data_IF_626751871698
#
_entry.id   IF_626751871698
#
_cell.length_a   1.000
_cell.length_b   1.000
_cell.length_c   1.000
_cell.angle_alpha   90.00
_cell.angle_beta   90.00
_cell.angle_gamma   90.00
#
_symmetry.space_group_name_H-M   'P 1'
#
loop_
_entity.id
_entity.type
_entity.pdbx_description
1 polymer ?
#
# COMPACT_ATOMS: atom_id res chain seq x y z
N UNK A 1 61.63 -46.20 -34.85
CA UNK A 1 61.07 -44.48 -35.24
C UNK A 1 59.62 -44.00 -35.38
N UNK A 2 58.34 -45.00 -36.22
CA UNK A 2 57.32 -45.12 -36.42
C UNK A 2 56.51 -45.02 -34.79
N UNK A 3 56.74 -45.72 -34.00
CA UNK A 3 55.71 -45.72 -32.63
C UNK A 3 55.61 -44.63 -31.68
N UNK A 4 56.74 -43.64 -31.89
CA UNK A 4 57.12 -42.60 -31.02
C UNK A 4 56.37 -41.68 -31.45
N UNK A 5 56.17 -41.70 -32.98
CA UNK A 5 55.71 -40.20 -33.96
C UNK A 5 53.77 -40.53 -33.34
N UNK A 6 53.44 -41.85 -33.41
CA UNK A 6 52.14 -42.07 -33.40
C UNK A 6 51.40 -41.58 -31.83
N UNK A 7 52.04 -42.11 -31.37
CA UNK A 7 51.94 -41.75 -29.70
C UNK A 7 52.24 -40.20 -29.17
N UNK A 8 52.44 -39.40 -30.21
CA UNK A 8 52.97 -38.06 -30.04
C UNK A 8 51.42 -37.29 -30.87
N UNK A 9 51.24 -37.69 -31.84
CA UNK A 9 49.62 -37.29 -32.20
C UNK A 9 48.57 -37.63 -31.54
N UNK A 10 48.54 -38.84 -31.04
CA UNK A 10 47.62 -39.41 -30.15
C UNK A 10 47.39 -37.99 -28.85
N UNK A 11 48.46 -37.98 -28.03
CA UNK A 11 48.76 -37.04 -27.11
C UNK A 11 47.92 -35.48 -27.52
N UNK A 12 48.34 -35.01 -28.93
CA UNK A 12 48.68 -33.81 -29.41
C UNK A 12 46.99 -33.68 -30.03
N UNK A 13 46.43 -35.16 -30.22
CA UNK A 13 44.48 -35.15 -30.42
C UNK A 13 44.06 -34.49 -29.43
N UNK A 14 44.58 -35.47 -28.23
CA UNK A 14 43.56 -35.38 -26.42
C UNK A 14 44.13 -34.14 -25.87
N UNK A 15 44.99 -33.29 -26.14
CA UNK A 15 45.33 -32.05 -25.76
C UNK A 15 44.24 -31.43 -26.23
N UNK A 16 43.92 -31.17 -27.74
CA UNK A 16 43.22 -30.06 -28.80
C UNK A 16 41.85 -30.59 -27.87
N UNK A 17 41.38 -31.57 -27.97
CA UNK A 17 40.42 -32.24 -27.37
C UNK A 17 39.54 -31.48 -25.60
N UNK A 18 40.40 -31.80 -24.99
CA UNK A 18 40.43 -31.04 -23.88
C UNK A 18 40.79 -29.50 -23.84
N UNK A 19 41.61 -29.11 -24.59
CA UNK A 19 41.55 -27.39 -24.42
C UNK A 19 40.07 -26.94 -24.86
N UNK A 20 39.51 -28.11 -25.99
CA UNK A 20 37.53 -27.50 -26.84
C UNK A 20 36.53 -27.70 -25.71
N UNK A 21 37.24 -28.60 -24.71
CA UNK A 21 35.93 -29.13 -24.25
C UNK A 21 36.05 -28.22 -22.78
N UNK A 22 37.15 -27.54 -22.41
CA UNK A 22 37.67 -26.50 -21.06
C UNK A 22 36.95 -25.01 -22.35
N UNK A 23 36.49 -24.38 -22.67
CA UNK A 23 36.19 -23.56 -23.68
C UNK A 23 34.96 -23.51 -23.88
N UNK A 24 34.67 -24.74 -24.22
CA UNK A 24 32.94 -24.88 -24.07
C UNK A 24 32.39 -25.06 -22.62
N UNK A 25 32.79 -25.35 -21.56
CA UNK A 25 32.42 -25.16 -20.12
C UNK A 25 32.48 -23.39 -19.37
N UNK A 26 34.12 -23.10 -19.88
CA UNK A 26 33.81 -22.20 -19.57
C UNK A 26 32.68 -20.87 -20.04
N UNK A 27 32.37 -21.31 -21.67
CA UNK A 27 31.30 -19.97 -21.85
C UNK A 27 30.10 -20.46 -21.63
N UNK A 28 29.42 -21.83 -21.30
CA UNK A 28 28.67 -22.11 -20.59
C UNK A 28 28.10 -21.62 -19.02
N UNK A 29 29.33 -21.91 -17.88
CA UNK A 29 29.80 -21.05 -17.05
C UNK A 29 29.32 -19.59 -17.09
N UNK A 30 29.78 -18.95 -18.55
CA UNK A 30 29.86 -17.40 -18.30
C UNK A 30 28.23 -17.26 -18.90
N UNK A 31 27.70 -18.05 -19.89
CA UNK A 31 26.29 -17.82 -20.39
C UNK A 31 25.21 -18.17 -19.38
N UNK A 32 25.40 -18.88 -18.23
CA UNK A 32 24.48 -19.43 -17.09
C UNK A 32 24.96 -18.18 -16.30
N UNK A 33 25.55 -17.69 -15.83
CA UNK A 33 26.24 -16.56 -15.18
C UNK A 33 25.21 -15.32 -15.58
N UNK A 34 25.10 -15.19 -17.14
CA UNK A 34 24.32 -14.05 -17.93
C UNK A 34 22.93 -14.26 -17.40
N UNK A 35 22.42 -15.44 -18.03
CA UNK A 35 20.92 -16.21 -18.13
C UNK A 35 20.58 -16.04 -16.63
N UNK A 36 21.33 -16.77 -15.32
CA UNK A 36 21.30 -16.06 -13.93
C UNK A 36 20.82 -14.72 -13.97
N UNK A 37 21.97 -13.81 -14.08
CA UNK A 37 21.67 -12.55 -14.07
C UNK A 37 20.68 -11.53 -14.82
N UNK A 38 20.05 -11.96 -15.81
CA UNK A 38 19.00 -11.19 -16.61
C UNK A 38 18.04 -12.01 -15.62
N UNK A 39 17.61 -13.21 -14.95
CA UNK A 39 16.70 -13.85 -14.68
C UNK A 39 16.06 -13.43 -13.22
N UNK A 40 18.02 -13.02 -12.19
CA UNK A 40 17.59 -11.91 -10.84
C UNK A 40 16.77 -10.79 -11.40
N UNK A 41 17.35 -10.16 -12.58
CA UNK A 41 17.17 -8.74 -13.36
C UNK A 41 15.73 -8.22 -13.52
N UNK A 42 14.91 -9.69 -13.98
CA UNK A 42 13.81 -9.85 -14.40
C UNK A 42 12.65 -10.16 -13.03
N UNK A 43 13.44 -10.47 -12.16
CA UNK A 43 12.16 -11.27 -10.74
C UNK A 43 13.00 -9.47 -10.17
N UNK A 44 13.74 -8.91 -10.33
CA UNK A 44 13.92 -7.61 -9.14
C UNK A 44 13.02 -6.37 -10.65
N UNK A 45 12.70 -6.69 -11.77
CA UNK A 45 11.84 -5.61 -12.58
C UNK A 45 10.46 -6.48 -12.67
N UNK A 46 10.30 -7.34 -11.82
CA UNK A 46 8.61 -7.75 -11.28
C UNK A 46 8.15 -7.78 -10.33
N UNK A 47 9.39 -6.91 -9.40
CA UNK A 47 9.33 -6.36 -8.04
C UNK A 47 9.35 -5.32 -7.84
N UNK A 48 9.30 -4.49 -8.80
CA UNK A 48 8.64 -3.34 -9.15
C UNK A 48 7.34 -3.05 -8.14
N UNK A 49 7.43 -2.99 -6.70
CA UNK A 49 6.20 -2.79 -6.19
C UNK A 49 5.34 -1.61 -7.13
N UNK A 50 3.68 -2.19 -7.37
CA UNK A 50 2.93 -1.41 -7.87
C UNK A 50 2.90 -0.04 -7.50
N UNK A 51 3.10 1.08 -7.51
CA UNK A 51 2.96 2.15 -6.74
C UNK A 51 1.56 2.46 -6.66
N UNK A 52 0.43 1.93 -8.09
CA UNK A 52 -0.65 2.37 -7.65
C UNK A 52 -1.89 0.82 -8.38
N UNK A 53 -2.61 1.21 -8.14
CA UNK A 53 -3.78 0.42 -8.38
C UNK A 53 -5.44 0.77 -8.18
N UNK A 54 -6.63 -0.01 -8.32
CA UNK A 54 -7.23 0.11 -8.41
C UNK A 54 -8.33 -0.39 -6.52
N UNK A 55 -9.40 0.07 -5.73
CA UNK A 55 -10.09 -0.54 -4.84
C UNK A 55 -11.00 0.65 -5.17
N UNK A 56 -12.33 -0.52 -5.77
CA UNK A 56 -13.89 0.39 -5.73
C UNK A 56 -14.11 0.86 -6.53
N UNK A 57 -13.07 1.04 -7.75
CA UNK A 57 -13.08 2.01 -9.06
C UNK A 57 -12.51 3.48 -8.70
N UNK A 58 -11.21 3.54 -7.37
CA UNK A 58 -10.96 4.71 -7.47
C UNK A 58 -9.36 3.80 -6.83
N UNK A 59 -8.28 5.09 -7.47
CA UNK A 59 -6.91 4.69 -7.95
C UNK A 59 -6.10 5.22 -6.86
N UNK A 60 -5.68 4.16 -5.61
CA UNK A 60 -4.59 4.23 -4.82
C UNK A 60 -3.29 4.84 -5.49
N UNK A 61 -2.46 5.09 -4.32
CA UNK A 61 -1.11 5.46 -4.74
C UNK A 61 -0.41 5.09 -3.37
N UNK A 62 0.90 3.80 -3.55
CA UNK A 62 1.66 3.63 -2.44
C UNK A 62 2.50 3.85 -2.30
N UNK A 63 2.73 5.25 -1.10
CA UNK A 63 3.60 6.18 -1.11
C UNK A 63 5.23 4.69 -0.39
N UNK A 64 4.70 4.03 0.04
CA UNK A 64 5.82 3.18 0.66
C UNK A 64 6.04 3.66 2.31
N UNK A 65 4.96 4.23 2.96
CA UNK A 65 4.78 4.61 4.47
C UNK A 65 4.55 3.15 5.53
N UNK A 66 5.28 3.37 6.34
CA UNK A 66 5.34 2.37 7.28
C UNK A 66 4.09 1.77 7.87
N UNK A 67 2.96 2.81 7.95
CA UNK A 67 1.88 1.95 8.23
C UNK A 67 1.15 0.61 6.89
N UNK A 68 1.94 1.03 5.69
CA UNK A 68 1.19 0.20 4.27
C UNK A 68 -0.15 1.02 3.56
N UNK A 69 -0.82 1.88 4.58
CA UNK A 69 -1.79 2.39 3.84
C UNK A 69 -1.62 3.39 2.42
N UNK A 70 -2.11 3.12 1.98
CA UNK A 70 -2.33 3.60 0.24
C UNK A 70 -3.06 4.85 0.45
N UNK A 71 -3.02 5.85 -0.85
CA UNK A 71 -3.54 6.95 -0.77
C UNK A 71 -4.34 7.29 -1.87
N UNK A 72 -5.41 8.35 -1.91
CA UNK A 72 -6.41 8.46 -2.89
C UNK A 72 -5.31 9.09 -3.65
N UNK A 73 -5.66 9.20 -4.97
CA UNK A 73 -5.38 10.12 -6.58
C UNK A 73 -5.32 11.17 -6.58
N UNK A 74 -6.64 11.15 -6.23
CA UNK A 74 -8.18 12.08 -6.16
C UNK A 74 -8.71 12.67 -5.00
N UNK A 75 -9.09 14.06 -4.67
CA UNK A 75 -10.27 14.10 -3.77
C UNK A 75 -11.70 13.61 -3.69
N UNK A 76 -12.26 13.57 -2.62
CA UNK A 76 -13.60 13.35 -3.01
C UNK A 76 -14.80 14.17 -3.45
N UNK A 77 -14.90 13.46 -4.52
CA UNK A 77 -15.94 14.21 -5.68
C UNK A 77 -15.19 14.85 -6.98
N UNK A 78 -13.78 14.84 -6.67
CA UNK A 78 -12.94 15.19 -7.99
C UNK A 78 -12.94 14.39 -8.65
N UNK A 79 -12.53 14.60 -9.99
CA UNK A 79 -11.85 13.78 -11.19
C UNK A 79 -10.53 13.39 -11.53
N UNK A 80 -9.58 14.29 -11.52
CA UNK A 80 -8.47 14.61 -11.76
C UNK A 80 -7.80 15.21 -10.48
N UNK A 81 -6.43 15.35 -9.95
CA UNK A 81 -5.77 15.36 -8.97
C UNK A 81 -5.69 16.61 -8.80
N UNK A 82 -6.03 17.31 -9.38
CA UNK A 82 -6.04 18.97 -9.84
C UNK A 82 -7.38 19.63 -9.24
N UNK A 83 -8.45 18.47 -9.56
CA UNK A 83 -9.68 19.34 -9.31
C UNK A 83 -9.59 19.16 -7.58
N UNK A 84 -10.41 20.33 -6.89
CA UNK A 84 -10.88 20.57 -5.74
C UNK A 84 -11.57 19.42 -4.96
N UNK A 85 -12.34 19.06 -5.47
CA UNK A 85 -13.18 17.83 -5.09
C UNK A 85 -14.46 18.61 -4.43
N UNK A 86 -15.52 17.99 -3.60
CA UNK A 86 -16.01 18.47 -2.93
C UNK A 86 -15.99 19.21 -1.44
N UNK A 87 -16.85 19.74 -0.90
CA UNK A 87 -16.70 20.18 0.58
C UNK A 87 -17.32 19.47 1.43
N UNK A 88 -16.76 18.78 2.47
CA UNK A 88 -17.30 18.26 3.68
C UNK A 88 -17.49 19.15 5.01
N UNK A 89 -18.72 19.04 6.02
CA UNK A 89 -18.57 19.31 7.26
C UNK A 89 -17.96 18.12 7.54
N UNK A 90 -17.67 18.12 8.87
CA UNK A 90 -16.86 17.00 9.55
C UNK A 90 -17.90 15.94 9.94
N UNK A 91 -18.02 14.81 9.70
CA UNK A 91 -18.92 13.43 9.52
C UNK A 91 -19.77 13.90 9.13
N UNK A 92 -20.18 14.39 8.10
CA UNK A 92 -21.23 14.42 6.73
C UNK A 92 -21.22 14.02 5.82
N UNK A 93 -21.94 13.34 5.18
CA UNK A 93 -21.09 12.63 3.66
C UNK A 93 -22.26 13.01 2.59
N UNK A 94 -23.18 14.10 3.07
CA UNK A 94 -23.77 15.03 2.05
C UNK A 94 -23.26 16.01 1.35
N UNK A 95 -23.15 16.86 0.02
CA UNK A 95 -22.67 18.12 -0.15
C UNK A 95 -23.81 18.76 0.40
N UNK A 96 -23.24 20.65 0.98
CA UNK A 96 -24.01 21.09 0.50
C UNK A 96 -23.39 22.72 0.72
N UNK A 97 -24.58 23.72 0.78
CA UNK A 97 -23.99 24.90 0.14
C UNK A 97 -23.54 25.96 1.47
N UNK A 98 -23.99 25.89 2.64
CA UNK A 98 -24.68 26.34 3.87
C UNK A 98 -23.78 25.72 5.03
N UNK A 99 -22.60 26.12 5.02
CA UNK A 99 -21.51 25.60 6.18
C UNK A 99 -21.28 26.37 7.31
N UNK A 100 -22.55 26.12 8.31
CA UNK A 100 -22.37 27.02 9.35
C UNK A 100 -22.98 26.08 10.56
N UNK A 101 -23.13 26.40 11.73
CA UNK A 101 -23.56 25.70 13.44
C UNK A 101 -25.07 24.95 12.71
N UNK A 102 -25.87 26.31 12.26
CA UNK A 102 -27.13 26.08 11.94
C UNK A 102 -27.45 25.08 10.99
N UNK A 103 -26.64 24.75 10.05
CA UNK A 103 -27.02 23.80 9.17
C UNK A 103 -25.70 22.50 9.19
N UNK A 104 -25.35 22.00 10.77
CA UNK A 104 -24.66 21.11 10.72
C UNK A 104 -25.47 19.85 11.54
N UNK A 105 -24.97 18.68 10.70
CA UNK A 105 -25.75 17.59 10.81
C UNK A 105 -25.95 17.16 12.64
N UNK A 106 -24.51 17.64 13.28
CA UNK A 106 -24.24 16.75 14.54
C UNK A 106 -24.08 17.77 15.77
N UNK A 107 -25.12 18.56 15.59
CA UNK A 107 -25.39 19.67 16.35
C UNK A 107 -25.51 20.97 16.34
N UNK A 108 -25.70 21.85 17.12
CA UNK A 108 -25.85 23.82 16.73
C UNK A 108 -25.40 24.64 17.08
N UNK A 109 -23.87 24.10 17.48
CA UNK A 109 -23.16 25.09 18.34
C UNK A 109 -21.90 24.01 18.98
N UNK A 110 -20.35 24.40 19.42
CA UNK A 110 -19.54 24.27 20.05
C UNK A 110 -19.56 23.10 21.45
N UNK A 111 -21.03 23.60 22.02
CA UNK A 111 -21.10 23.13 23.23
C UNK A 111 -22.60 22.39 23.39
N UNK A 112 -23.03 22.21 21.89
CA UNK A 112 -24.57 21.48 21.95
C UNK A 112 -24.55 20.36 20.62
N UNK A 113 -23.97 19.70 20.73
CA UNK A 113 -23.27 18.17 19.87
C UNK A 113 -24.44 17.63 19.98
N UNK A 114 -24.77 16.87 18.98
CA UNK A 114 -26.21 15.35 19.29
C UNK A 114 -25.15 14.17 19.21
N UNK A 115 -24.04 13.97 18.37
CA UNK A 115 -22.75 13.25 18.28
C UNK A 115 -21.51 13.53 18.07
N UNK A 116 -20.28 12.88 18.65
CA UNK A 116 -19.25 12.71 18.70
C UNK A 116 -19.07 13.81 19.63
N UNK A 117 -19.31 13.62 20.84
CA UNK A 117 -19.87 14.56 21.91
C UNK A 117 -18.80 14.00 23.03
N UNK A 118 -19.04 14.60 24.64
CA UNK A 118 -18.26 14.27 25.58
C UNK A 118 -19.08 12.63 26.37
N UNK A 119 -20.27 12.79 25.92
CA UNK A 119 -21.20 11.60 26.27
C UNK A 119 -21.24 9.99 25.49
N UNK A 120 -20.79 10.72 24.46
CA UNK A 120 -20.60 8.80 23.34
C UNK A 120 -19.89 8.26 23.65
N UNK A 121 -18.17 8.89 23.69
CA UNK A 121 -16.46 8.48 24.18
C UNK A 121 -16.22 8.25 22.38
N UNK A 122 -16.52 9.07 21.68
CA UNK A 122 -16.13 8.19 20.19
C UNK A 122 -15.59 9.78 19.52
N UNK A 123 -14.44 8.97 19.55
CA UNK A 123 -13.15 9.40 18.79
C UNK A 123 -13.07 9.41 17.51
N UNK A 124 -13.48 9.20 16.94
CA UNK A 124 -13.32 8.95 15.72
C UNK A 124 -14.41 8.83 14.80
N UNK A 125 -14.68 9.03 13.63
CA UNK A 125 -15.55 8.95 12.17
C UNK A 125 -16.09 7.50 12.71
N UNK A 126 -17.17 7.17 12.57
CA UNK A 126 -17.62 6.04 12.07
C UNK A 126 -18.34 6.29 10.87
N UNK A 127 -17.97 4.61 9.99
CA UNK A 127 -18.56 4.44 8.55
C UNK A 127 -19.52 5.02 8.32
N UNK A 128 -20.88 4.89 9.10
CA UNK A 128 -21.70 5.90 8.75
C UNK A 128 -21.74 7.55 8.27
N UNK A 129 -20.88 8.09 8.64
CA UNK A 129 -20.25 9.29 8.98
C UNK A 129 -19.03 9.73 7.72
N UNK A 130 -18.21 8.83 7.65
CA UNK A 130 -17.14 8.88 6.86
C UNK A 130 -17.44 8.65 5.55
N UNK A 131 -17.21 10.35 4.83
CA UNK A 131 -17.38 10.29 3.45
C UNK A 131 -16.86 9.66 2.46
N UNK A 132 -15.98 9.40 2.84
CA UNK A 132 -14.62 8.15 1.63
C UNK A 132 -15.63 7.08 1.53
N UNK A 133 -15.39 6.80 2.90
CA UNK A 133 -16.59 5.35 2.99
C UNK A 133 -17.74 5.58 2.16
N UNK A 134 -18.44 6.30 2.19
CA UNK A 134 -19.85 6.25 1.85
C UNK A 134 -20.28 6.56 0.63
N UNK A 135 -19.15 7.32 0.17
CA UNK A 135 -19.03 7.56 -1.85
C UNK A 135 -18.04 6.72 -1.81
N UNK A 136 -17.07 5.82 -1.86
CA UNK A 136 -16.35 4.88 -2.17
C UNK A 136 -16.79 3.47 -2.41
N UNK A 137 -17.32 2.94 -1.17
CA UNK A 137 -17.58 2.01 -0.21
C UNK A 137 -16.05 1.08 0.02
N UNK A 138 -16.08 -0.21 0.04
CA UNK A 138 -14.32 -1.00 0.01
C UNK A 138 -13.69 -0.98 1.25
N UNK A 139 -12.68 -0.53 0.99
CA UNK A 139 -11.73 -0.20 2.55
C UNK A 139 -11.41 1.23 2.66
N UNK A 140 -12.10 1.94 1.82
CA UNK A 140 -11.62 3.84 1.76
C UNK A 140 -12.38 4.13 3.07
N UNK A 141 -11.87 5.04 3.71
CA UNK A 141 -12.17 5.86 4.68
C UNK A 141 -10.64 7.15 4.85
N UNK A 142 -11.81 8.05 5.96
CA UNK A 142 -10.91 8.86 5.96
C UNK A 142 -9.64 8.96 6.65
N UNK A 143 -8.42 9.70 6.33
CA UNK A 143 -7.05 9.30 7.34
C UNK A 143 -7.16 9.61 8.59
N UNK A 144 -6.72 9.04 9.33
CA UNK A 144 -6.60 9.60 10.90
C UNK A 144 -5.33 10.29 11.18
N UNK A 145 -5.32 11.34 12.14
CA UNK A 145 -4.24 12.25 12.72
C UNK A 145 -3.07 11.49 12.48
N UNK A 146 -2.98 10.66 13.01
CA UNK A 146 -1.55 9.79 13.00
C UNK A 146 -1.06 9.80 11.49
N UNK A 147 -2.07 8.99 10.46
CA UNK A 147 -1.31 9.18 8.73
C UNK A 147 -1.69 10.39 8.65
N UNK A 148 -1.71 11.48 8.62
CA UNK A 148 -1.82 12.65 8.08
C UNK A 148 0.15 13.10 8.84
N UNK A 149 0.01 12.64 10.24
CA UNK A 149 1.42 13.01 10.73
C UNK A 149 2.23 11.91 9.91
N UNK A 150 2.71 10.41 9.74
CA UNK A 150 2.86 9.85 8.38
C UNK A 150 3.65 10.31 7.40
N UNK A 151 2.56 11.00 7.12
CA UNK A 151 3.04 11.41 5.27
C UNK A 151 3.47 12.80 5.28
N UNK A 152 3.17 13.52 6.45
CA UNK A 152 4.15 14.48 6.71
C UNK A 152 5.91 14.08 6.87
N UNK A 153 6.11 13.22 7.62
CA UNK A 153 6.78 12.94 8.12
C UNK A 153 8.31 12.43 7.16
N UNK A 154 7.31 10.92 6.19
CA UNK A 154 8.28 10.51 5.45
C UNK A 154 8.11 10.26 3.98
N UNK A 155 7.29 11.77 3.63
CA UNK A 155 7.35 12.41 2.29
C UNK A 155 7.75 13.53 2.02
N UNK A 156 8.38 14.12 1.05
CA UNK A 156 8.97 14.81 0.52
C UNK A 156 8.03 15.78 0.04
N UNK A 157 7.94 17.17 0.61
CA UNK A 157 6.60 18.22 0.17
C UNK A 157 7.44 19.20 -0.64
N UNK A 158 7.00 19.70 -1.76
CA UNK A 158 6.81 20.40 -2.93
C UNK A 158 5.94 21.06 -3.10
N UNK A 159 6.22 22.70 -3.25
CA UNK A 159 4.70 23.27 -3.39
C UNK A 159 4.83 24.05 -5.05
N UNK A 160 4.40 23.96 -5.76
CA UNK A 160 4.02 24.45 -7.22
C UNK A 160 2.97 25.03 -7.14
N UNK A 161 2.90 26.26 -7.62
CA UNK A 161 1.73 27.53 -8.32
C UNK A 161 1.35 26.63 -9.16
N UNK A 162 1.85 25.82 -10.47
CA UNK A 162 0.94 25.39 -11.45
C UNK A 162 1.08 23.97 -11.35
N UNK A 163 0.60 22.86 -11.29
CA UNK A 163 0.74 21.46 -10.73
C UNK A 163 0.30 21.29 -12.41
N UNK A 164 1.40 20.26 -13.29
CA UNK A 164 1.17 19.61 -14.68
C UNK A 164 0.20 21.02 -16.01
N UNK A 165 0.76 22.34 -15.69
CA UNK A 165 -0.02 23.69 -16.35
C UNK A 165 -1.02 23.54 -16.33
N UNK A 166 -1.67 23.45 -15.36
CA UNK A 166 -3.29 23.23 -15.42
C UNK A 166 -3.96 24.69 -14.61
N UNK A 167 -2.54 25.39 -13.88
CA UNK A 167 -2.93 26.65 -13.28
C UNK A 167 -3.15 25.93 -11.54
N UNK A 168 -3.14 24.89 -11.43
CA UNK A 168 -3.56 24.86 -9.73
C UNK A 168 -2.62 24.52 -9.00
N UNK A 169 -2.96 25.79 -7.92
CA UNK A 169 -1.28 25.46 -6.92
C UNK A 169 -1.90 24.14 -5.71
N UNK A 170 -0.64 23.69 -4.86
CA UNK A 170 -0.84 23.21 -4.47
C UNK A 170 0.89 22.32 -3.79
N UNK A 171 0.61 21.39 -3.20
CA UNK A 171 1.56 20.28 -2.91
C UNK A 171 2.00 19.06 -3.92
N UNK A 172 2.92 18.24 -4.22
CA UNK A 172 3.40 17.28 -4.47
C UNK A 172 4.30 16.71 -3.36
N UNK A 173 3.54 16.08 -2.87
CA UNK A 173 4.10 14.72 -2.14
C UNK A 173 4.34 13.16 -2.42
N UNK A 174 5.60 13.33 -2.42
CA UNK A 174 6.26 12.38 -3.20
C UNK A 174 6.88 11.47 -2.21
N UNK A 175 6.80 9.75 -2.68
CA UNK A 175 7.85 9.06 -1.34
C UNK A 175 9.50 9.77 -1.57
N UNK A 176 9.97 9.10 0.22
CA UNK A 176 11.55 9.29 0.01
C UNK A 176 11.92 8.02 -0.53
N UNK A 177 11.02 6.88 -0.72
CA UNK A 177 12.14 5.92 -1.05
C UNK A 177 11.27 5.11 -2.30
N UNK A 178 10.92 5.43 -3.60
CA UNK A 178 10.66 5.51 -4.73
C UNK A 178 10.05 6.92 -5.63
N UNK A 179 9.24 6.45 -6.83
CA UNK A 179 9.37 7.60 -7.52
C UNK A 179 7.42 7.49 -7.75
N UNK A 180 6.81 7.30 -6.42
CA UNK A 180 5.15 7.78 -6.40
C UNK A 180 5.29 8.98 -5.70
N UNK A 181 4.30 9.71 -6.03
CA UNK A 181 4.14 10.78 -5.37
C UNK A 181 2.49 10.96 -5.77
N UNK A 182 1.66 12.06 -4.76
CA UNK A 182 0.46 12.35 -5.18
C UNK A 182 0.25 14.04 -5.35
N UNK A 183 -0.73 14.82 -6.05
CA UNK A 183 -0.68 15.96 -5.61
C UNK A 183 -1.65 15.91 -4.55
N UNK A 184 -1.79 17.37 -3.71
CA UNK A 184 -2.88 17.68 -2.67
C UNK A 184 -3.53 19.26 -3.43
N UNK A 185 -4.35 19.45 -3.84
CA UNK A 185 -4.59 21.11 -4.39
C UNK A 185 -4.85 22.12 -3.19
N UNK A 186 -4.40 22.96 -3.19
CA UNK A 186 -4.69 23.95 -2.33
C UNK A 186 -6.16 24.63 -2.23
N UNK A 187 -7.02 23.74 -2.24
CA UNK A 187 -8.47 23.94 -2.22
C UNK A 187 -9.11 25.07 -1.42
N UNK A 188 -8.72 25.59 -0.58
CA UNK A 188 -8.94 26.52 1.07
C UNK A 188 -10.18 25.45 1.26
N UNK A 189 -11.19 26.54 2.03
CA UNK A 189 -12.16 25.97 2.60
C UNK A 189 -13.75 27.14 2.79
N UNK A 190 -14.57 26.04 3.41
CA UNK A 190 -15.76 26.56 3.01
C UNK A 190 -16.45 26.97 4.36
N UNK A 191 -16.67 28.40 4.06
CA UNK A 191 -17.14 29.06 5.28
C UNK A 191 -18.86 29.77 4.81
N UNK A 192 -19.79 29.53 5.52
CA UNK A 192 -21.05 29.76 5.44
C UNK A 192 -21.02 29.31 3.62
N UNK A 193 -21.50 30.52 3.03
CA UNK A 193 -21.27 29.91 1.47
C UNK A 193 -20.39 30.48 0.26
N UNK A 194 -19.22 30.64 0.96
CA UNK A 194 -17.98 31.21 0.48
C UNK A 194 -16.66 30.47 0.51
N UNK A 195 -15.98 29.86 -0.70
CA UNK A 195 -14.85 29.62 -0.64
C UNK A 195 -13.97 30.17 -0.27
N UNK A 196 -12.94 30.49 0.56
CA UNK A 196 -12.00 31.29 1.25
C UNK A 196 -10.52 30.26 0.89
N UNK A 197 -9.52 31.44 0.46
CA UNK A 197 -7.92 30.81 0.55
C UNK A 197 -7.72 29.74 -0.55
N UNK A 198 -8.75 29.89 -1.31
CA UNK A 198 -8.33 28.88 -2.74
C UNK A 198 -7.46 29.20 -3.45
N UNK A 199 -6.09 28.18 -3.43
CA UNK A 199 -4.89 28.69 -4.28
C UNK A 199 -3.77 28.75 -3.53
N UNK A 200 -4.51 29.20 -2.00
CA UNK A 200 -3.25 29.50 -0.99
C UNK A 200 -3.07 28.49 0.04
N UNK A 201 -4.76 27.89 0.87
CA UNK A 201 -4.16 27.04 1.85
C UNK A 201 -4.89 25.58 1.36
N UNK A 202 -4.41 24.83 2.23
CA UNK A 202 -5.07 23.30 2.30
C UNK A 202 -5.62 22.82 3.44
N UNK A 203 -6.66 22.24 3.01
CA UNK A 203 -7.59 22.01 4.43
C UNK A 203 -7.93 20.84 4.09
N UNK A 204 -7.59 19.46 4.72
CA UNK A 204 -8.24 18.07 4.50
C UNK A 204 -8.73 17.92 5.95
N UNK A 205 -9.62 17.01 5.97
CA UNK A 205 -10.05 16.54 7.24
C UNK A 205 -9.64 15.43 7.75
N UNK A 206 -9.05 15.11 9.17
CA UNK A 206 -9.52 13.80 9.48
C UNK A 206 -9.89 13.00 10.16
N UNK A 207 -10.27 11.57 9.66
CA UNK A 207 -11.51 11.30 11.09
C UNK A 207 -11.58 10.97 12.09
N UNK A 208 -9.89 11.70 12.87
CA UNK A 208 -9.83 12.07 14.33
C UNK A 208 -11.13 13.11 15.11
N UNK A 209 -10.93 12.81 15.78
CA UNK A 209 -11.94 13.79 16.89
C UNK A 209 -11.06 14.67 17.69
N UNK A 210 -10.91 16.50 17.73
CA UNK A 210 -10.23 16.94 18.59
C UNK A 210 -10.70 17.13 20.04
N UNK A 211 -10.36 16.12 20.65
CA UNK A 211 -10.89 16.09 22.15
C UNK A 211 -10.36 17.56 23.05
N UNK A 212 -10.94 18.52 23.68
CA UNK A 212 -10.53 19.06 24.32
C UNK A 212 -11.49 19.39 25.48
N UNK A 213 -11.16 19.57 26.92
CA UNK A 213 -11.90 19.83 28.06
C UNK A 213 -12.65 21.13 27.76
N UNK A 214 -12.32 22.43 27.31
CA UNK A 214 -13.07 23.35 26.83
C UNK A 214 -13.51 23.53 25.66
N UNK A 215 -13.36 22.40 24.65
CA UNK A 215 -13.92 23.11 23.30
C UNK A 215 -14.51 21.50 22.55
N UNK A 216 -15.29 21.52 22.66
CA UNK A 216 -16.07 19.66 21.95
C UNK A 216 -16.45 20.49 20.09
N UNK A 217 -16.06 21.70 20.14
CA UNK A 217 -16.78 21.67 18.25
C UNK A 217 -15.53 21.17 17.23
N UNK A 218 -14.19 20.89 17.47
CA UNK A 218 -13.42 20.46 16.38
C UNK A 218 -13.17 19.02 16.06
N UNK A 219 -12.35 19.06 15.09
CA UNK A 219 -12.15 17.74 14.94
C UNK A 219 -10.43 18.03 14.13
N UNK A 220 -9.94 17.09 14.28
CA UNK A 220 -8.25 17.06 13.34
C UNK A 220 -8.53 17.79 12.02
N UNK A 221 -7.37 18.23 11.24
CA UNK A 221 -7.25 18.41 10.01
C UNK A 221 -5.74 18.89 9.64
N UNK A 222 -5.26 17.87 8.67
CA UNK A 222 -4.56 18.60 8.03
C UNK A 222 -4.58 20.05 7.48
N UNK A 223 -3.55 20.99 8.08
CA UNK A 223 -3.36 22.55 7.37
C UNK A 223 -2.01 22.44 6.57
N UNK A 224 -1.98 23.36 5.55
CA UNK A 224 -0.99 23.54 4.67
C UNK A 224 -0.54 24.81 3.70
N UNK A 225 -0.02 25.66 3.77
CA UNK A 225 0.42 26.89 2.94
C UNK A 225 1.68 26.71 2.33
N UNK A 226 2.05 27.17 1.49
CA UNK A 226 3.65 27.13 0.33
C UNK A 226 4.32 26.94 1.90
N UNK A 227 4.61 28.08 2.59
CA UNK A 227 5.58 27.87 3.91
C UNK A 227 5.74 27.03 4.72
N UNK A 228 4.80 25.95 5.08
CA UNK A 228 4.58 24.59 6.10
C UNK A 228 3.79 23.86 5.65
N UNK A 229 2.95 22.77 6.89
CA UNK A 229 2.81 21.92 6.65
C UNK A 229 2.21 21.11 7.57
N UNK A 230 1.38 21.53 8.31
CA UNK A 230 0.75 20.83 10.02
C UNK A 230 -0.34 19.87 10.05
N UNK A 231 0.14 18.53 10.34
CA UNK A 231 -0.92 17.33 10.23
C UNK A 231 -1.79 17.69 11.50
N UNK A 232 -1.61 18.51 12.61
CA UNK A 232 -2.11 18.28 13.97
C UNK A 232 -3.32 19.47 14.14
N UNK A 233 -3.26 20.01 12.97
CA UNK A 233 -4.62 21.37 13.32
C UNK A 233 -5.30 20.82 13.78
N UNK A 234 -6.39 21.76 13.69
CA UNK A 234 -7.82 21.25 13.92
C UNK A 234 -8.87 22.39 13.40
N UNK A 235 -9.48 22.24 13.58
CA UNK A 235 -11.36 23.53 13.12
C UNK A 235 -12.29 22.96 13.52
N UNK A 236 -13.49 23.54 13.34
CA UNK A 236 -14.67 23.68 13.39
C UNK A 236 -15.56 22.58 12.51
N UNK A 237 -15.76 21.69 13.70
CA UNK A 237 -16.41 21.20 12.43
C UNK A 237 -17.56 21.22 11.76
N UNK A 238 -18.39 22.54 11.39
CA UNK A 238 -18.97 22.31 10.83
C UNK A 238 -18.08 23.26 8.92
N UNK A 239 -16.55 23.67 9.51
CA UNK A 239 -16.57 24.39 7.86
C UNK A 239 -16.56 23.15 7.18
N UNK A 240 -16.41 24.12 5.51
CA UNK A 240 -16.27 22.59 4.56
C UNK A 240 -14.56 22.46 4.16
N UNK A 241 -14.60 21.46 4.45
CA UNK A 241 -12.84 21.51 4.40
C UNK A 241 -13.03 19.85 3.18
N UNK A 242 -11.93 20.01 2.23
CA UNK A 242 -11.38 18.47 1.09
C UNK A 242 -11.14 17.44 2.20
N UNK A 243 -11.34 16.16 1.77
CA UNK A 243 -11.44 14.97 1.74
C UNK A 243 -10.42 13.63 0.83
N UNK A 244 -9.89 13.48 1.64
CA UNK A 244 -8.46 12.60 0.72
C UNK A 244 -8.49 11.69 1.29
N UNK A 245 -9.46 10.31 0.64
CA UNK A 245 -8.91 9.00 0.97
C UNK A 245 -7.87 8.67 1.16
N UNK A 246 -7.58 7.49 2.39
CA UNK A 246 -7.09 6.40 2.51
C UNK A 246 -7.50 5.17 2.00
N UNK A 247 -6.82 3.95 1.54
CA UNK A 247 -7.12 2.46 1.89
C UNK A 247 -6.35 1.47 2.24
N UNK A 248 -6.94 0.31 3.35
CA UNK A 248 -6.30 -0.87 2.97
C UNK A 248 -6.20 -1.83 1.95
N UNK A 249 -5.68 -1.25 1.03
CA UNK A 249 -5.81 -2.64 -0.09
C UNK A 249 -5.66 -3.80 -0.31
N UNK A 250 -6.09 -4.90 -0.09
CA UNK A 250 -5.82 -6.29 -0.11
C UNK A 250 -4.12 -6.04 -1.10
N UNK A 251 -2.94 -6.47 -0.64
CA UNK A 251 -1.93 -7.00 -1.21
C UNK A 251 -2.53 -8.24 -2.43
N UNK A 252 -2.31 -7.76 -3.72
CA UNK A 252 -2.68 -8.25 -4.59
C UNK A 252 -1.15 -9.55 -5.01
N UNK A 253 -1.81 -10.49 -3.83
CA UNK A 253 -1.85 -12.00 -3.76
C UNK A 253 -2.48 -12.92 -4.58
N UNK A 254 -2.08 -12.90 -5.80
CA UNK A 254 -2.55 -14.06 -6.70
C UNK A 254 -3.45 -15.03 -5.97
N UNK A 255 -4.91 -14.86 -6.28
CA UNK A 255 -6.14 -15.54 -5.68
C UNK A 255 -6.35 -17.00 -6.06
N UNK A 256 -6.32 -16.88 -4.78
CA UNK A 256 -6.32 -18.17 -4.07
C UNK A 256 -5.93 -18.78 -2.65
N UNK A 257 -7.69 -18.92 -2.05
CA UNK A 257 -7.71 -19.49 -0.92
C UNK A 257 -7.68 -18.93 0.53
N UNK A 258 -8.75 -18.77 1.03
CA UNK A 258 -9.25 -18.60 2.46
C UNK A 258 -8.17 -19.12 3.65
N UNK A 259 -7.00 -18.79 3.95
CA UNK A 259 -6.34 -19.25 5.32
C UNK A 259 -6.73 -19.02 6.32
N UNK A 260 -7.15 -20.46 6.64
CA UNK A 260 -7.21 -20.91 8.02
C UNK A 260 -6.33 -21.33 7.98
N UNK A 261 -5.41 -20.37 8.88
CA UNK A 261 -4.20 -20.88 9.46
C UNK A 261 -3.84 -22.09 10.28
N UNK A 262 -3.24 -23.10 8.92
CA UNK A 262 -2.66 -24.20 9.44
C UNK A 262 -1.05 -24.05 8.90
N UNK A 263 0.18 -23.56 9.97
CA UNK A 263 1.74 -23.51 9.82
C UNK A 263 2.23 -24.75 9.54
N UNK A 264 2.44 -25.05 8.43
CA UNK A 264 3.08 -25.68 8.00
C UNK A 264 4.68 -25.90 7.81
N UNK A 265 5.20 -26.05 8.72
CA UNK A 265 7.29 -25.84 8.78
C UNK A 265 8.01 -27.19 8.51
N UNK A 266 8.85 -27.24 8.16
CA UNK A 266 9.89 -28.14 8.00
C UNK A 266 11.18 -28.02 8.65
N UNK A 267 11.64 -29.01 9.95
CA UNK A 267 12.66 -29.15 10.89
C UNK A 267 13.40 -29.90 10.79
N UNK A 268 14.29 -30.05 10.49
CA UNK A 268 15.13 -31.24 10.54
C UNK A 268 14.84 -32.19 9.50
N UNK A 269 14.50 -32.45 8.20
CA UNK A 269 14.01 -32.86 6.99
C UNK A 269 12.67 -33.53 7.87
N UNK A 270 12.05 -33.04 8.92
CA UNK A 270 10.54 -33.69 9.22
C UNK A 270 9.56 -32.70 8.71
N UNK A 271 8.29 -32.85 8.26
CA UNK A 271 7.17 -31.97 8.44
C UNK A 271 6.39 -31.94 9.81
N UNK A 272 6.18 -31.01 10.09
CA UNK A 272 5.36 -30.62 11.16
C UNK A 272 4.04 -29.54 10.76
N UNK A 273 2.85 -29.62 11.10
CA UNK A 273 1.46 -28.80 11.75
C UNK A 273 0.84 -29.08 12.77
N UNK A 274 0.01 -27.71 13.14
CA UNK A 274 -0.38 -27.83 14.62
C UNK A 274 -1.83 -28.41 14.47
N UNK A 275 -2.31 -29.26 13.35
CA UNK A 275 -3.49 -30.24 12.88
C UNK A 275 -2.87 -31.11 12.21
N UNK A 276 -4.06 -32.46 11.76
CA UNK A 276 -3.33 -33.54 11.40
C UNK A 276 -3.47 -33.32 9.82
N UNK A 277 -2.35 -34.20 9.75
CA UNK A 277 -1.83 -34.17 8.21
C UNK A 277 -1.99 -35.14 7.56
N UNK A 278 -2.00 -35.33 6.24
CA UNK A 278 -1.61 -36.43 5.08
C UNK A 278 -0.15 -36.20 4.58
N UNK A 279 0.64 -36.41 4.33
CA UNK A 279 1.69 -36.14 2.77
C UNK A 279 1.96 -37.33 1.95
N UNK A 280 2.04 -36.48 0.77
CA UNK A 280 2.08 -37.49 -0.61
C UNK A 280 2.81 -36.59 -1.39
N UNK A 281 3.63 -37.68 -2.32
CA UNK A 281 4.61 -37.50 -3.36
C UNK A 281 4.23 -37.14 -4.46
N UNK A 282 4.76 -36.27 -5.01
CA UNK A 282 4.31 -35.58 -6.59
C UNK A 282 3.49 -36.81 -7.34
N UNK A 283 3.33 -38.11 -7.49
CA UNK A 283 2.54 -39.00 -8.09
C UNK A 283 1.16 -39.39 -7.35
N UNK A 284 1.30 -38.39 -6.40
CA UNK A 284 -0.04 -38.46 -5.21
C UNK A 284 0.03 -39.91 -4.37
N UNK A 285 1.43 -40.81 -4.00
CA UNK A 285 1.29 -41.45 -3.40
C UNK A 285 1.13 -41.34 -1.88
N UNK A 286 0.64 -41.86 -0.68
CA UNK A 286 0.32 -41.78 0.83
C UNK A 286 2.19 -41.95 1.54
N UNK A 287 2.95 -41.07 1.59
CA UNK A 287 3.64 -41.44 2.27
C UNK A 287 4.17 -40.96 3.48
N UNK A 288 2.88 -40.79 4.60
CA UNK A 288 2.87 -40.10 5.65
C UNK A 288 3.71 -40.49 6.84
N UNK A 289 3.42 -42.02 6.63
CA UNK A 289 4.65 -43.25 7.80
C UNK A 289 5.94 -42.92 7.10
N UNK A 290 6.20 -42.25 6.32
CA UNK A 290 7.88 -41.83 5.51
C UNK A 290 8.30 -40.31 6.26
N UNK A 291 7.13 -40.04 6.81
CA UNK A 291 7.98 -38.38 7.77
C UNK A 291 8.62 -37.96 9.08
N UNK A 292 9.40 -37.70 9.07
CA UNK A 292 11.56 -37.42 8.95
C UNK A 292 12.33 -38.47 8.36
N UNK A 293 11.95 -39.14 7.48
CA UNK A 293 12.97 -40.20 6.75
C UNK A 293 12.84 -39.71 5.18
N UNK A 294 12.04 -38.88 4.80
CA UNK A 294 12.30 -38.30 3.49
C UNK A 294 13.04 -37.84 2.52
N UNK A 295 13.20 -38.46 1.53
CA UNK A 295 14.87 -37.53 0.71
C UNK A 295 14.01 -36.36 0.38
N UNK A 296 15.21 -35.67 -0.09
CA UNK A 296 15.02 -34.69 -0.87
C UNK A 296 14.20 -34.18 -1.61
N UNK A 297 13.48 -33.49 -1.86
CA UNK A 297 12.11 -33.46 -2.36
C UNK A 297 11.36 -32.37 -1.94
N UNK A 298 9.95 -32.13 -3.32
CA UNK A 298 9.13 -31.96 -2.94
C UNK A 298 8.02 -32.72 -2.46
N UNK A 299 6.85 -32.22 -1.26
CA UNK A 299 5.75 -33.06 -1.35
C UNK A 299 4.88 -32.42 -1.09
N UNK A 300 3.51 -32.51 -1.38
CA UNK A 300 2.19 -32.64 -0.85
C UNK A 300 1.55 -32.37 0.81
N UNK A 301 1.67 -31.16 1.17
CA UNK A 301 0.63 -31.74 2.43
C UNK A 301 -0.77 -31.44 2.51
N UNK A 302 -1.27 -32.72 3.26
CA UNK A 302 -3.30 -32.13 2.97
C UNK A 302 -3.42 -32.15 4.60
N UNK A 303 -3.73 -30.74 4.85
CA UNK A 303 -4.78 -30.91 5.96
C UNK A 303 -6.25 -31.29 5.71
N UNK A 304 -6.71 -30.98 6.57
CA UNK A 304 -8.42 -30.82 6.73
C UNK A 304 -8.83 -29.51 6.10
N UNK A 305 -7.84 -28.52 5.69
CA UNK A 305 -8.45 -27.50 5.27
C UNK A 305 -7.63 -26.77 4.29
N UNK A 306 -6.54 -27.72 4.05
CA UNK A 306 -5.57 -27.01 2.86
C UNK A 306 -4.26 -28.09 2.69
N UNK A 307 -4.06 -27.71 1.10
CA UNK A 307 -2.97 -28.58 0.54
C UNK A 307 -2.11 -27.84 -0.45
N UNK A 308 -0.74 -27.52 0.62
CA UNK A 308 0.55 -27.24 0.28
C UNK A 308 1.49 -28.08 -0.17
N UNK A 309 2.66 -27.67 -1.08
CA UNK A 309 3.90 -27.60 -1.58
C UNK A 309 4.87 -27.27 -0.36
N UNK A 310 5.66 -28.96 -0.30
CA UNK A 310 6.35 -28.17 0.97
C UNK A 310 7.72 -29.01 0.51
N UNK A 311 9.16 -28.41 0.53
CA UNK A 311 10.33 -28.49 0.28
C UNK A 311 10.46 -29.18 1.35
N UNK A 312 11.43 -30.20 1.32
CA UNK A 312 12.17 -31.61 2.22
C UNK A 312 14.11 -31.22 1.92
N UNK A 313 14.31 -30.62 2.47
CA UNK A 313 15.69 -30.26 2.37
C UNK A 313 16.55 -30.90 3.50
#
# INVERSE_FOLDING_TARGET
MLVRHFEFAKFATILVLLRIRNTRMLRYEEMKKKISCLIMCAVTCAALAQTTGDEAGHTWIDLGLPSGVKWASTNVGANRPQDDGDYYAWGETTVKTDFRWATYSHGTGQNSLTKYSNSDELLSLEAADDVAFKAWGGTWRMPTKEEWGELQEHCVWTWTDDYNETGAAGYVVASKNGDASLFLPAAGCCYANLINEKGVHGYYWSSSLFKSSSYSGSAYQLQFIRAYVKSDWNHTRYYGSSVRGVCNAPSSTIEGITQSECHISVIGGKIHCGQEFRVYDLYGRDVTHQNGSLPKGVYVVQTENSREKVGVF
#
